data_IF_153102754444
#
_entry.id   IF_153102754444
#
_cell.length_a   1.000
_cell.length_b   1.000
_cell.length_c   1.000
_cell.angle_alpha   90.00
_cell.angle_beta   90.00
_cell.angle_gamma   90.00
#
_symmetry.space_group_name_H-M   'P 1'
#
loop_
_entity.id
_entity.type
_entity.pdbx_description
1 polymer ?
#
# COMPACT_ATOMS: atom_id res chain seq x y z
N UNK A 1 -20.70 -29.43 -1.33
CA UNK A 1 -19.64 -28.21 -2.44
C UNK A 1 -19.60 -26.97 -2.60
N UNK A 2 -18.68 -26.44 -2.23
CA UNK A 2 -18.14 -24.90 -2.85
C UNK A 2 -17.99 -25.11 -4.32
N UNK A 3 -19.23 -23.72 -5.05
CA UNK A 3 -19.24 -24.10 -6.44
C UNK A 3 -18.82 -22.94 -6.82
N UNK A 4 -18.98 -21.63 -5.43
CA UNK A 4 -18.54 -20.27 -6.27
C UNK A 4 -17.37 -19.86 -6.25
N UNK A 5 -17.06 -19.03 -7.23
CA UNK A 5 -15.63 -18.37 -7.13
C UNK A 5 -15.52 -17.63 -6.08
N UNK A 6 -16.26 -16.93 -5.35
CA UNK A 6 -15.89 -16.61 -3.66
C UNK A 6 -15.51 -17.46 -3.06
N UNK A 7 -15.84 -18.64 -3.07
CA UNK A 7 -15.37 -19.77 -2.31
C UNK A 7 -13.96 -20.39 -2.88
N UNK A 8 -13.52 -20.13 -3.51
CA UNK A 8 -12.33 -20.00 -3.98
C UNK A 8 -10.77 -19.09 -3.85
N UNK A 9 -11.75 -17.92 -3.47
CA UNK A 9 -10.88 -16.51 -3.10
C UNK A 9 -10.89 -17.08 -2.17
N UNK A 10 -11.32 -16.78 -0.81
CA UNK A 10 -11.70 -17.32 0.78
C UNK A 10 -10.59 -18.17 0.71
N UNK A 11 -10.41 -19.03 -0.16
CA UNK A 11 -9.21 -20.25 0.43
C UNK A 11 -8.01 -20.12 0.46
N UNK A 12 -7.88 -19.30 -0.77
CA UNK A 12 -6.62 -18.82 -1.58
C UNK A 12 -6.08 -17.53 -0.58
N UNK A 13 -6.60 -16.84 -0.81
CA UNK A 13 -6.19 -15.40 -0.23
C UNK A 13 -7.25 -14.74 1.52
N UNK A 14 -6.60 -14.20 2.02
CA UNK A 14 -7.14 -13.67 2.93
C UNK A 14 -8.15 -12.21 2.75
N UNK A 15 -9.65 -12.87 2.23
CA UNK A 15 -9.87 -11.87 1.72
C UNK A 15 -11.38 -12.40 2.31
N UNK A 16 -12.22 -11.82 2.99
CA UNK A 16 -11.90 -9.92 2.88
C UNK A 16 -10.47 -9.47 3.55
N UNK A 17 -10.08 -8.84 3.33
CA UNK A 17 -8.80 -8.23 4.28
C UNK A 17 -9.57 -6.57 4.60
N UNK A 18 -8.78 -6.20 5.69
CA UNK A 18 -9.60 -4.75 6.20
C UNK A 18 -9.66 -4.04 5.48
N UNK A 19 -9.29 -4.10 4.17
CA UNK A 19 -9.07 -3.03 3.15
C UNK A 19 -10.56 -3.27 2.42
N UNK A 20 -11.13 -4.46 2.30
CA UNK A 20 -11.83 -5.15 0.75
C UNK A 20 -12.98 -5.01 1.66
N UNK A 21 -13.99 -4.29 1.20
CA UNK A 21 -15.65 -4.99 1.65
C UNK A 21 -16.47 -5.27 0.74
N UNK A 22 -17.50 -6.11 0.90
CA UNK A 22 -18.54 -6.17 -0.48
C UNK A 22 -19.80 -6.56 0.19
N UNK A 23 -20.78 -5.51 0.00
CA UNK A 23 -22.15 -5.00 0.74
C UNK A 23 -23.05 -5.05 -0.53
N UNK A 24 -23.92 -6.10 -0.69
CA UNK A 24 -25.07 -6.01 -1.74
C UNK A 24 -24.59 -6.26 -3.13
N UNK A 25 -23.10 -7.20 -3.35
CA UNK A 25 -22.33 -7.17 -3.94
C UNK A 25 -21.62 -6.63 -4.98
N UNK A 26 -21.19 -5.40 -4.37
CA UNK A 26 -20.90 -3.87 -4.69
C UNK A 26 -19.47 -4.29 -4.37
N UNK A 27 -18.06 -3.46 -4.46
CA UNK A 27 -17.14 -3.40 -3.79
C UNK A 27 -16.38 -2.30 -3.09
N UNK A 28 -16.22 -2.29 -1.84
CA UNK A 28 -15.89 -1.01 -1.45
C UNK A 28 -14.29 -1.48 -0.92
N UNK A 29 -13.45 -0.29 -1.07
CA UNK A 29 -11.95 -0.16 -1.29
C UNK A 29 -11.31 0.84 -0.15
N UNK A 30 -11.25 0.25 1.22
CA UNK A 30 -10.92 1.67 2.03
C UNK A 30 -12.00 2.46 2.31
N UNK A 31 -13.25 1.87 2.28
CA UNK A 31 -14.89 2.91 2.20
C UNK A 31 -14.99 3.68 0.94
N UNK A 32 -14.16 3.27 -0.19
CA UNK A 32 -14.58 3.80 -1.40
C UNK A 32 -15.69 3.10 -1.96
N UNK A 33 -16.78 3.14 -2.58
CA UNK A 33 -17.56 2.58 -3.45
C UNK A 33 -16.86 2.56 -4.90
N UNK A 34 -16.23 1.65 -5.68
CA UNK A 34 -15.91 1.33 -6.68
C UNK A 34 -16.32 1.04 -7.28
N UNK A 35 -18.05 1.01 -7.41
CA UNK A 35 -18.54 1.18 -8.38
C UNK A 35 -19.43 2.30 -9.17
N UNK A 36 -19.43 3.56 -7.64
CA UNK A 36 -19.81 4.75 -8.14
C UNK A 36 -18.40 5.32 -8.59
N UNK A 37 -16.89 5.24 -8.50
CA UNK A 37 -16.44 5.60 -9.22
C UNK A 37 -15.86 4.83 -10.47
N UNK A 38 -16.50 3.53 -10.75
CA UNK A 38 -16.71 3.33 -12.67
C UNK A 38 -17.42 3.89 -12.90
N UNK A 39 -18.59 4.00 -12.37
CA UNK A 39 -19.91 4.89 -12.96
C UNK A 39 -19.14 5.93 -13.39
N UNK A 40 -18.87 6.77 -12.69
CA UNK A 40 -18.65 8.33 -12.96
C UNK A 40 -17.25 8.44 -13.92
N UNK A 41 -16.30 7.77 -13.98
CA UNK A 41 -15.10 7.97 -14.10
C UNK A 41 -14.77 6.84 -15.92
N UNK A 42 -16.00 5.64 -15.94
CA UNK A 42 -15.03 4.77 -16.80
C UNK A 42 -14.01 4.00 -16.92
N UNK A 43 -13.88 3.08 -17.52
CA UNK A 43 -12.57 1.77 -17.62
C UNK A 43 -12.21 2.04 -18.60
N UNK A 44 -10.45 1.62 -18.78
CA UNK A 44 -9.55 1.43 -17.70
C UNK A 44 -9.43 2.47 -16.89
N UNK A 45 -9.45 2.25 -15.63
CA UNK A 45 -9.12 2.95 -14.20
C UNK A 45 -7.83 2.42 -13.56
N UNK A 46 -7.49 2.97 -13.23
CA UNK A 46 -6.25 2.65 -12.07
C UNK A 46 -6.06 3.78 -10.73
N UNK A 47 -6.75 3.25 -9.63
CA UNK A 47 -6.85 4.53 -8.85
C UNK A 47 -5.28 3.93 -7.42
N UNK A 48 -4.94 5.03 -7.15
CA UNK A 48 -4.19 4.82 -5.97
C UNK A 48 -4.69 5.32 -4.59
N UNK A 49 -4.73 4.47 -3.15
CA UNK A 49 -4.81 4.94 -2.60
C UNK A 49 -4.12 5.37 -0.98
N UNK A 50 -3.45 6.88 -1.80
CA UNK A 50 -2.31 7.15 -0.59
C UNK A 50 -1.82 6.96 0.43
N UNK A 51 -3.22 6.88 1.57
CA UNK A 51 -2.88 6.87 3.00
C UNK A 51 -2.03 5.60 3.26
N UNK A 52 -2.32 4.10 2.64
CA UNK A 52 -1.66 3.21 2.55
C UNK A 52 -0.13 3.12 2.29
N UNK A 53 0.41 4.07 2.00
CA UNK A 53 1.54 4.40 1.59
C UNK A 53 2.23 5.18 3.09
N UNK A 54 2.02 5.85 3.53
CA UNK A 54 2.09 6.28 5.42
C UNK A 54 1.78 5.11 5.74
N UNK A 55 0.59 4.21 6.04
CA UNK A 55 0.39 2.71 7.03
C UNK A 55 1.88 1.91 7.30
N UNK A 56 2.21 1.73 4.87
CA UNK A 56 3.03 0.53 5.16
C UNK A 56 4.20 1.21 5.66
N UNK A 57 4.87 2.50 5.31
CA UNK A 57 5.86 2.62 5.83
C UNK A 57 6.20 2.87 7.32
N UNK A 58 5.04 3.46 8.45
CA UNK A 58 4.71 3.14 9.72
C UNK A 58 4.77 1.79 10.44
N UNK A 59 3.88 0.79 9.51
CA UNK A 59 3.99 -0.86 10.07
C UNK A 59 5.55 -1.24 10.04
N UNK A 60 6.44 -1.19 8.83
CA UNK A 60 7.39 -1.39 8.87
C UNK A 60 8.63 -0.90 9.88
N UNK A 61 8.36 0.57 10.19
CA UNK A 61 9.07 0.52 11.47
C UNK A 61 8.73 0.57 12.68
N UNK A 62 7.61 0.04 12.76
CA UNK A 62 6.93 -1.00 14.04
C UNK A 62 8.00 -1.61 14.25
N UNK A 63 8.09 -2.64 13.42
CA UNK A 63 7.78 -3.74 13.06
C UNK A 63 9.62 -4.16 13.51
N UNK A 64 10.15 -3.14 12.92
CA UNK A 64 11.59 -3.12 12.91
C UNK A 64 11.91 -2.64 14.55
N UNK A 65 11.09 -1.52 14.91
CA UNK A 65 11.60 -1.17 16.61
C UNK A 65 11.17 -2.81 17.54
N UNK A 66 9.91 -2.60 17.42
CA UNK A 66 9.42 -3.97 17.96
C UNK A 66 11.06 -4.87 18.63
N UNK A 67 11.34 -5.68 17.10
CA UNK A 67 12.28 -6.57 17.00
C UNK A 67 13.66 -6.20 17.47
N UNK A 68 14.09 -4.97 17.71
CA UNK A 68 15.03 -4.39 17.84
C UNK A 68 14.99 -4.03 19.39
N UNK A 69 13.90 -4.20 19.87
CA UNK A 69 14.06 -3.46 21.86
C UNK A 69 13.85 -5.28 22.08
N UNK A 70 13.49 -5.97 21.26
CA UNK A 70 13.44 -7.52 21.70
C UNK A 70 14.26 -7.80 21.61
N UNK A 71 15.50 -7.37 21.70
CA UNK A 71 16.98 -7.97 21.15
C UNK A 71 18.17 -6.90 21.86
N UNK A 72 17.82 -5.99 22.39
CA UNK A 72 18.16 -4.87 22.96
C UNK A 72 19.42 -4.22 21.82
N UNK A 73 19.14 -4.54 20.53
CA UNK A 73 19.65 -3.67 19.47
C UNK A 73 19.66 -1.97 19.67
N UNK A 74 21.15 -1.51 19.84
CA UNK A 74 21.22 0.12 20.28
C UNK A 74 21.06 0.83 18.92
N UNK A 75 21.00 0.18 17.81
CA UNK A 75 21.34 1.19 16.43
C UNK A 75 19.99 1.88 16.07
N UNK A 76 20.07 2.73 15.27
CA UNK A 76 18.43 3.47 14.59
C UNK A 76 18.28 2.61 13.51
N UNK A 77 16.94 2.27 13.49
CA UNK A 77 16.10 2.18 12.15
C UNK A 77 16.13 2.79 11.17
N UNK A 78 16.49 3.05 9.79
CA UNK A 78 16.09 4.10 8.77
C UNK A 78 15.13 3.51 7.63
N UNK A 79 14.28 3.79 7.47
CA UNK A 79 13.37 3.22 6.17
C UNK A 79 13.68 3.77 4.97
N UNK A 80 14.30 3.28 3.58
CA UNK A 80 14.64 3.66 2.54
C UNK A 80 13.79 3.56 1.20
N UNK A 81 12.83 3.65 1.11
CA UNK A 81 11.93 3.52 0.01
C UNK A 81 12.71 3.67 -1.67
N UNK A 82 12.56 2.22 -2.50
CA UNK A 82 12.78 2.09 -3.60
C UNK A 82 12.22 3.20 -4.85
N UNK A 83 13.09 3.73 -5.32
CA UNK A 83 12.37 4.43 -6.31
C UNK A 83 11.36 3.43 -7.52
N UNK A 84 12.73 2.44 -7.67
CA UNK A 84 11.95 1.82 -9.03
C UNK A 84 10.89 0.77 -8.46
N UNK A 85 10.26 0.64 -7.77
CA UNK A 85 8.83 0.36 -7.02
C UNK A 85 8.10 1.06 -7.71
N UNK A 86 7.83 2.76 -7.48
CA UNK A 86 7.02 3.56 -8.22
C UNK A 86 7.63 4.69 -8.04
N UNK A 87 7.78 5.57 -8.75
CA UNK A 87 8.83 6.97 -9.01
C UNK A 87 7.65 8.02 -9.59
N UNK A 88 6.21 7.84 -9.61
CA UNK A 88 5.23 9.03 -9.30
C UNK A 88 5.40 9.81 -8.48
N UNK A 89 5.35 11.07 -9.09
CA UNK A 89 5.27 12.56 -8.44
C UNK A 89 4.51 12.23 -6.91
N UNK A 90 2.96 12.05 -6.86
CA UNK A 90 1.95 11.95 -5.83
C UNK A 90 2.50 10.23 -4.60
N UNK A 91 3.65 9.36 -5.33
CA UNK A 91 3.79 8.41 -4.37
C UNK A 91 4.98 9.04 -3.27
N UNK A 92 6.04 9.65 -4.32
CA UNK A 92 7.15 10.02 -3.72
C UNK A 92 7.13 11.52 -2.96
N UNK A 93 6.13 12.10 -3.14
CA UNK A 93 5.23 13.10 -2.33
C UNK A 93 4.77 13.11 -0.79
N UNK A 94 3.98 11.82 -0.85
CA UNK A 94 3.78 11.04 0.15
C UNK A 94 4.64 10.39 0.78
N UNK A 95 5.50 9.40 0.15
CA UNK A 95 6.80 8.63 0.89
C UNK A 95 7.78 9.79 1.60
N UNK A 96 8.00 11.49 1.19
CA UNK A 96 9.05 11.39 1.80
C UNK A 96 7.97 12.89 3.01
N UNK A 97 7.00 12.87 2.74
CA UNK A 97 5.87 13.55 3.96
C UNK A 97 6.34 12.50 4.97
N UNK A 98 6.08 11.57 4.88
CA UNK A 98 6.90 10.19 6.13
C UNK A 98 8.19 10.56 6.56
N UNK A 99 9.00 11.36 6.22
CA UNK A 99 10.74 11.83 6.33
C UNK A 99 11.20 10.32 5.94
N UNK A 100 10.55 9.61 4.95
CA UNK A 100 11.72 8.93 4.69
C UNK A 100 13.25 8.91 3.46
N UNK A 101 13.84 7.78 3.57
CA UNK A 101 14.99 8.14 3.35
C UNK A 101 14.75 7.33 1.57
N UNK A 102 15.54 7.76 0.77
CA UNK A 102 15.24 7.31 -0.88
C UNK A 102 16.29 6.55 -0.90
N UNK A 103 16.08 4.86 -1.57
CA UNK A 103 16.90 4.63 -2.72
C UNK A 103 17.11 5.31 -4.20
N UNK A 104 18.06 5.39 -4.72
CA UNK A 104 17.89 5.86 -5.89
C UNK A 104 18.51 4.58 -6.95
N UNK A 105 18.20 4.34 -8.00
CA UNK A 105 18.00 3.02 -8.56
C UNK A 105 19.15 3.35 -10.06
N UNK A 106 18.65 5.18 -10.62
CA UNK A 106 18.88 6.09 -11.74
C UNK A 106 19.49 7.23 -11.19
N UNK A 107 20.40 7.53 -11.60
CA UNK A 107 20.57 8.83 -12.14
C UNK A 107 19.17 9.73 -12.98
N UNK A 108 18.51 9.28 -13.40
CA UNK A 108 17.28 9.68 -13.55
C UNK A 108 16.21 10.55 -12.63
N UNK A 109 16.60 9.40 -11.56
CA UNK A 109 15.48 9.41 -10.18
C UNK A 109 15.66 10.77 -9.36
N UNK A 110 17.21 11.26 -9.96
CA UNK A 110 17.48 12.74 -8.96
C UNK A 110 16.81 13.86 -9.83
N UNK A 111 15.88 13.70 -10.92
CA UNK A 111 15.59 14.87 -11.27
C UNK A 111 14.28 14.77 -11.37
N UNK A 112 13.45 13.27 -10.62
CA UNK A 112 11.88 12.97 -10.35
C UNK A 112 11.95 13.33 -9.30
N UNK A 113 13.12 13.83 -7.82
CA UNK A 113 12.80 13.97 -6.45
C UNK A 113 13.00 15.71 -6.61
#
# INVERSE_FOLDING_TARGET
MKNKYIDLIEQTFEFPNDEFTVEDGELNWNDIPLMDIIKQYGTPLRIAYLPKISENIQRARRMFNVAMAKVDYDGDYHYCYCTKSSHFSFVMEEVLKNGSHLETSSAFDINIM
#
